data_IF_019558655216
#
_entry.id   IF_019558655216
#
_cell.length_a   1.000
_cell.length_b   1.000
_cell.length_c   1.000
_cell.angle_alpha   90.00
_cell.angle_beta   90.00
_cell.angle_gamma   90.00
#
_symmetry.space_group_name_H-M   'P 1'
#
loop_
_entity.id
_entity.type
_entity.pdbx_description
1 polymer ?
#
# COMPACT_ATOMS: atom_id res chain seq x y z
N UNK A 1 26.92 8.07 3.09
CA UNK A 1 26.33 8.24 2.17
C UNK A 1 25.13 8.34 1.79
N UNK A 2 24.04 9.45 1.46
CA UNK A 2 22.57 9.56 1.36
C UNK A 2 22.29 8.10 0.30
N UNK A 3 21.16 7.46 0.66
CA UNK A 3 20.67 6.38 -0.11
C UNK A 3 19.96 6.48 -1.13
N UNK A 4 20.07 6.28 -2.28
CA UNK A 4 19.20 6.88 -3.35
C UNK A 4 17.82 6.74 -3.23
N UNK A 5 17.06 7.71 -3.67
CA UNK A 5 15.65 7.70 -3.17
C UNK A 5 15.04 7.18 -4.52
N UNK A 6 14.18 6.05 -4.13
CA UNK A 6 13.37 4.87 -4.85
C UNK A 6 12.57 5.72 -5.75
N UNK A 7 12.25 4.94 -7.01
CA UNK A 7 11.14 5.65 -7.93
C UNK A 7 10.38 5.69 -7.29
N UNK A 8 9.53 4.75 -6.23
CA UNK A 8 8.33 4.92 -6.05
C UNK A 8 8.06 6.02 -5.19
N UNK A 9 9.10 6.65 -4.23
CA UNK A 9 9.37 7.85 -3.65
C UNK A 9 9.39 8.55 -4.37
N UNK A 10 9.63 8.93 -5.76
CA UNK A 10 9.68 9.79 -6.41
C UNK A 10 7.88 10.03 -7.26
N UNK A 11 6.93 8.95 -7.25
CA UNK A 11 5.83 8.72 -7.80
C UNK A 11 4.54 9.63 -7.40
N UNK A 12 5.19 10.41 -6.06
CA UNK A 12 3.63 10.99 -5.83
C UNK A 12 3.61 12.65 -6.52
N UNK A 13 2.52 12.29 -6.92
CA UNK A 13 1.69 12.98 -7.89
C UNK A 13 2.18 14.26 -8.30
N UNK A 14 1.87 15.02 -9.59
CA UNK A 14 2.20 16.05 -9.90
C UNK A 14 0.77 17.47 -9.31
N UNK A 15 0.74 18.67 -9.20
CA UNK A 15 0.27 19.72 -8.46
C UNK A 15 -1.43 19.34 -9.35
N UNK A 16 -2.16 19.04 -8.14
CA UNK A 16 -3.57 19.18 -8.59
C UNK A 16 -4.07 20.39 -9.08
N UNK A 17 -4.53 20.43 -10.15
CA UNK A 17 -5.31 21.52 -10.54
C UNK A 17 -6.98 21.18 -10.50
N UNK A 18 -7.01 22.50 -9.35
CA UNK A 18 -7.91 23.10 -9.38
C UNK A 18 -9.54 22.74 -9.70
N UNK A 19 -10.78 22.25 -9.12
CA UNK A 19 -12.00 23.26 -8.95
C UNK A 19 -13.47 22.27 -8.37
N UNK A 20 -13.59 22.79 -7.72
CA UNK A 20 -14.85 22.14 -6.94
C UNK A 20 -16.19 23.09 -6.14
N UNK A 21 -16.79 23.94 -7.15
CA UNK A 21 -17.55 24.81 -6.30
C UNK A 21 -18.59 24.20 -5.36
N UNK A 22 -19.29 25.16 -4.25
CA UNK A 22 -20.38 24.23 -3.06
C UNK A 22 -21.68 24.75 -3.66
N UNK A 23 -22.43 23.55 -4.14
CA UNK A 23 -23.93 23.58 -4.32
C UNK A 23 -24.16 22.00 -3.42
N UNK A 24 -25.13 22.13 -2.13
CA UNK A 24 -25.62 21.37 -1.18
C UNK A 24 -26.61 20.44 -1.74
N UNK A 25 -27.04 18.82 -1.75
CA UNK A 25 -27.79 18.50 -1.04
C UNK A 25 -27.10 17.10 -0.15
N UNK A 26 -26.82 17.16 0.79
CA UNK A 26 -25.50 16.82 1.28
C UNK A 26 -26.40 15.85 2.58
N UNK A 27 -27.88 16.86 3.00
CA UNK A 27 -28.19 15.99 4.43
C UNK A 27 -28.71 15.23 4.67
N UNK A 28 -29.37 14.78 3.28
CA UNK A 28 -30.47 13.58 2.98
C UNK A 28 -29.68 12.28 2.76
N UNK A 29 -28.01 12.67 2.40
CA UNK A 29 -27.64 11.47 2.05
C UNK A 29 -26.51 10.78 3.30
N UNK A 30 -26.50 11.43 4.22
CA UNK A 30 -26.01 10.93 5.25
C UNK A 30 -26.38 10.15 5.97
N UNK A 31 -27.59 10.13 6.23
CA UNK A 31 -28.19 9.78 7.25
C UNK A 31 -28.27 8.02 6.62
N UNK A 32 -28.63 8.20 5.42
CA UNK A 32 -28.28 6.18 4.46
C UNK A 32 -27.11 5.72 4.86
N UNK A 33 -25.96 6.44 4.66
CA UNK A 33 -24.44 6.40 4.92
C UNK A 33 -24.52 5.29 6.58
N UNK A 34 -25.02 6.34 7.20
CA UNK A 34 -24.52 5.82 8.60
C UNK A 34 -25.13 4.51 8.94
N UNK A 35 -26.59 4.44 8.51
CA UNK A 35 -26.89 3.25 8.80
C UNK A 35 -26.20 1.82 8.50
N UNK A 36 -25.70 1.73 6.93
CA UNK A 36 -25.20 0.78 6.76
C UNK A 36 -23.40 0.77 6.57
N UNK A 37 -22.70 1.73 6.94
CA UNK A 37 -21.71 1.63 8.55
C UNK A 37 -21.70 1.07 9.43
N UNK A 38 -22.79 1.33 9.96
CA UNK A 38 -23.41 0.16 11.28
C UNK A 38 -23.32 -1.04 10.85
N UNK A 39 -24.22 -1.08 9.74
CA UNK A 39 -24.10 -2.41 9.44
C UNK A 39 -23.14 -3.80 9.05
N UNK A 40 -22.55 -2.57 8.53
CA UNK A 40 -21.08 -3.72 8.06
C UNK A 40 -20.13 -3.50 8.89
N UNK A 41 -19.75 -2.11 9.95
CA UNK A 41 -18.52 -2.07 10.71
C UNK A 41 -19.05 -2.78 12.45
N UNK A 42 -20.29 -2.64 12.58
CA UNK A 42 -21.17 -2.95 13.71
C UNK A 42 -20.52 -3.88 14.64
N UNK A 43 -20.25 -4.91 14.19
CA UNK A 43 -20.28 -6.18 14.33
C UNK A 43 -18.56 -6.12 14.98
N UNK A 44 -17.80 -5.17 14.21
CA UNK A 44 -16.20 -5.42 14.04
C UNK A 44 -16.29 -4.08 15.94
N UNK A 45 -17.07 -3.38 15.76
CA UNK A 45 -16.62 -2.24 16.44
C UNK A 45 -17.15 -2.60 17.86
N UNK A 46 -18.00 -3.40 18.00
CA UNK A 46 -18.65 -4.28 19.34
C UNK A 46 -17.69 -5.34 19.49
N UNK A 47 -16.88 -6.12 18.53
CA UNK A 47 -15.89 -6.55 19.23
C UNK A 47 -14.44 -5.86 19.97
N UNK A 48 -14.60 -4.51 19.05
CA UNK A 48 -13.43 -3.74 20.34
C UNK A 48 -14.16 -3.03 21.12
N UNK A 49 -15.29 -3.47 21.32
CA UNK A 49 -15.50 -2.58 22.86
C UNK A 49 -16.64 -1.10 22.85
N UNK A 50 -16.85 -0.73 21.49
CA UNK A 50 -17.47 0.05 20.72
C UNK A 50 -19.00 0.25 20.32
N UNK A 51 -19.49 0.57 21.29
CA UNK A 51 -21.26 0.42 20.75
C UNK A 51 -22.19 1.24 20.02
N UNK A 52 -21.29 2.31 19.46
CA UNK A 52 -22.17 3.25 18.50
C UNK A 52 -20.88 3.72 17.64
N UNK A 53 -21.24 4.32 16.67
CA UNK A 53 -20.10 5.58 15.49
C UNK A 53 -19.94 6.42 16.63
N UNK A 54 -21.05 7.25 17.19
CA UNK A 54 -21.15 8.47 17.54
C UNK A 54 -20.10 8.71 18.63
N UNK A 55 -19.80 8.00 19.16
CA UNK A 55 -18.44 7.63 20.38
C UNK A 55 -17.14 8.29 19.37
N UNK A 56 -17.36 8.53 18.28
CA UNK A 56 -16.15 8.48 17.26
C UNK A 56 -16.10 10.20 17.04
N UNK A 57 -15.17 11.21 17.11
CA UNK A 57 -13.88 11.10 17.46
C UNK A 57 -13.98 10.78 18.69
N UNK A 58 -13.77 9.85 20.10
CA UNK A 58 -13.56 9.39 21.27
C UNK A 58 -13.46 10.77 21.66
N UNK A 59 -13.63 11.13 23.18
CA UNK A 59 -13.42 12.53 23.79
C UNK A 59 -12.35 12.78 23.43
N UNK A 60 -11.78 14.01 23.19
CA UNK A 60 -10.16 14.06 23.50
C UNK A 60 -9.73 13.60 24.70
N UNK A 61 -10.30 13.53 25.91
CA UNK A 61 -9.95 12.92 26.88
C UNK A 61 -9.50 11.88 27.15
N UNK A 62 -10.10 11.02 26.75
CA UNK A 62 -10.17 9.62 26.22
C UNK A 62 -8.92 9.26 25.52
N UNK A 63 -8.02 9.73 24.72
CA UNK A 63 -7.09 9.80 23.28
C UNK A 63 -6.02 9.67 24.39
N UNK A 64 -5.89 8.50 24.41
CA UNK A 64 -4.48 8.16 24.93
C UNK A 64 -3.11 8.63 23.85
N UNK A 65 -1.97 9.64 24.24
CA UNK A 65 -1.40 9.71 22.89
C UNK A 65 -0.17 8.94 22.81
N UNK A 66 -0.70 8.35 21.85
CA UNK A 66 0.66 7.40 20.98
C UNK A 66 1.96 8.27 20.64
N UNK A 67 2.95 7.49 21.06
CA UNK A 67 4.27 7.95 20.80
C UNK A 67 4.58 8.31 19.09
N UNK A 68 5.40 8.90 18.57
CA UNK A 68 4.96 9.88 17.01
C UNK A 68 5.88 8.46 16.39
N UNK A 69 6.72 7.48 16.60
CA UNK A 69 7.42 6.28 16.37
C UNK A 69 6.06 5.21 16.30
N UNK A 70 5.56 5.26 17.32
CA UNK A 70 4.25 4.11 17.51
C UNK A 70 3.40 4.92 16.49
N UNK A 71 2.59 5.69 15.94
CA UNK A 71 2.30 6.12 15.02
C UNK A 71 2.55 6.48 13.16
N UNK A 72 3.90 6.21 13.08
CA UNK A 72 4.66 5.79 12.16
C UNK A 72 4.64 4.44 11.76
N UNK A 73 4.84 3.15 13.13
CA UNK A 73 4.36 1.83 12.86
C UNK A 73 3.36 1.33 11.76
N UNK A 74 2.76 2.26 12.64
CA UNK A 74 0.72 1.64 12.25
C UNK A 74 0.67 2.36 11.05
N UNK A 75 0.89 3.35 10.43
CA UNK A 75 0.92 4.26 9.23
C UNK A 75 1.22 3.23 8.33
N UNK A 76 2.68 2.86 8.41
CA UNK A 76 3.49 1.71 7.92
C UNK A 76 2.74 0.69 7.39
N UNK A 77 2.36 0.25 8.54
CA UNK A 77 1.85 -1.06 8.49
C UNK A 77 0.08 -1.54 7.50
N UNK A 78 -0.05 -0.21 7.91
CA UNK A 78 -1.46 -0.22 6.90
C UNK A 78 -1.49 0.77 5.24
N UNK A 79 -0.37 1.38 5.42
CA UNK A 79 -0.31 1.60 4.21
C UNK A 79 0.41 0.34 2.95
N UNK A 80 1.55 -0.68 4.23
CA UNK A 80 1.76 -1.75 3.18
C UNK A 80 0.70 -2.64 2.99
N UNK A 81 -0.19 -2.85 4.16
CA UNK A 81 -1.47 -3.37 3.52
C UNK A 81 -2.34 -2.94 2.80
N UNK A 82 -3.04 -1.91 2.55
CA UNK A 82 -3.48 -1.21 1.39
C UNK A 82 -2.95 -1.53 0.30
N UNK A 83 -1.47 -1.22 -0.39
CA UNK A 83 -0.45 -1.63 -1.26
C UNK A 83 -0.67 -2.75 -1.46
N UNK A 84 -0.40 -3.95 -0.91
CA UNK A 84 -0.82 -5.10 -0.91
C UNK A 84 -2.35 -5.93 -1.63
N UNK A 85 -3.36 -5.13 -0.95
CA UNK A 85 -4.77 -5.30 -1.26
C UNK A 85 -5.06 -4.81 -2.60
N UNK A 86 -4.46 -3.60 -2.80
CA UNK A 86 -4.62 -2.49 -4.09
C UNK A 86 -3.99 -3.71 -5.10
N UNK A 87 -3.22 -4.15 -5.05
CA UNK A 87 -2.06 -4.85 -6.22
C UNK A 87 -3.22 -6.16 -6.70
N UNK A 88 -3.71 -6.76 -5.45
CA UNK A 88 -4.16 -7.62 -5.65
C UNK A 88 -5.62 -7.38 -6.00
N UNK A 89 -6.46 -6.75 -5.96
CA UNK A 89 -7.46 -5.58 -6.77
C UNK A 89 -7.29 -5.21 -8.06
N UNK A 90 -6.21 -5.20 -8.25
CA UNK A 90 -5.71 -4.50 -9.51
C UNK A 90 -5.50 -5.56 -10.34
N UNK A 91 -5.16 -6.76 -10.08
CA UNK A 91 -4.28 -8.20 -10.80
C UNK A 91 -5.99 -8.39 -11.29
N UNK A 92 -7.27 -8.34 -10.23
CA UNK A 92 -8.03 -9.14 -10.39
C UNK A 92 -8.96 -8.17 -11.29
N UNK A 93 -8.80 -6.75 -11.59
CA UNK A 93 -9.72 -6.20 -12.83
C UNK A 93 -8.78 -6.40 -14.22
N UNK A 94 -7.43 -6.16 -13.99
CA UNK A 94 -6.68 -5.96 -15.54
C UNK A 94 -6.40 -7.45 -15.54
N UNK A 95 -6.18 -8.44 -15.02
CA UNK A 95 -6.22 -10.31 -15.23
C UNK A 95 -7.37 -10.72 -15.82
N UNK A 96 -7.94 -11.49 -16.56
CA UNK A 96 -8.91 -12.56 -16.90
C UNK A 96 -8.76 -13.70 -15.52
N UNK A 97 -7.33 -13.98 -15.52
CA UNK A 97 -7.24 -14.91 -14.11
C UNK A 97 -6.62 -14.19 -12.55
N UNK A 98 -7.55 -14.38 -11.79
CA UNK A 98 -6.90 -14.57 -10.69
C UNK A 98 -5.53 -15.10 -10.18
N UNK A 99 -4.56 -14.45 -9.52
CA UNK A 99 -3.48 -14.94 -9.36
C UNK A 99 -2.88 -14.38 -7.85
N UNK A 100 -2.99 -14.47 -6.93
CA UNK A 100 -2.81 -14.32 -5.73
C UNK A 100 -1.35 -14.65 -5.23
N UNK A 101 -1.17 -16.10 -5.59
CA UNK A 101 0.50 -16.50 -5.68
C UNK A 101 1.56 -15.61 -6.13
N UNK A 102 1.24 -15.19 -7.49
CA UNK A 102 2.26 -14.16 -7.96
C UNK A 102 2.54 -12.74 -7.28
N UNK A 103 1.22 -12.27 -6.67
CA UNK A 103 0.79 -11.57 -6.18
C UNK A 103 1.77 -11.52 -5.09
N UNK A 104 1.36 -12.13 -4.25
CA UNK A 104 2.27 -12.71 -3.02
C UNK A 104 3.70 -12.51 -3.33
N UNK A 105 4.61 -13.20 -4.71
CA UNK A 105 5.79 -13.13 -4.61
C UNK A 105 6.25 -11.58 -4.80
N UNK A 106 5.34 -11.06 -4.74
CA UNK A 106 5.74 -9.33 -4.90
C UNK A 106 6.44 -8.83 -3.97
N UNK A 107 6.21 -9.68 -2.50
CA UNK A 107 5.98 -9.28 -1.28
C UNK A 107 7.54 -10.08 -0.37
N UNK A 108 8.24 -9.36 0.23
CA UNK A 108 8.96 -10.48 1.44
C UNK A 108 8.10 -11.53 1.72
N UNK A 109 8.52 -12.40 2.03
CA UNK A 109 8.15 -14.00 3.02
C UNK A 109 6.64 -14.56 2.00
N UNK A 110 6.40 -13.67 0.60
CA UNK A 110 5.05 -14.36 -0.54
C UNK A 110 3.66 -14.55 0.59
N UNK A 111 4.05 -13.20 1.67
CA UNK A 111 2.68 -13.48 2.08
C UNK A 111 1.77 -11.93 1.72
N UNK A 112 0.39 -12.11 1.68
CA UNK A 112 -0.94 -10.75 1.11
C UNK A 112 -0.96 -10.18 2.58
N UNK A 113 -0.92 -10.93 3.97
CA UNK A 113 -1.67 -10.90 5.03
C UNK A 113 -0.39 -11.24 5.64
N UNK A 114 -0.34 -10.07 6.96
CA UNK A 114 0.45 -10.10 8.48
C UNK A 114 2.01 -10.01 7.94
N UNK A 115 1.98 -8.33 8.16
CA UNK A 115 3.08 -7.88 7.23
C UNK A 115 3.70 -7.89 8.57
N UNK A 116 4.96 -8.17 9.11
CA UNK A 116 6.05 -7.80 10.32
C UNK A 116 6.84 -6.49 10.12
N UNK A 117 6.87 -5.44 11.02
CA UNK A 117 7.25 -4.37 11.39
C UNK A 117 8.77 -4.34 10.48
N UNK A 118 9.24 -5.79 10.98
CA UNK A 118 10.88 -5.98 10.40
C UNK A 118 11.01 -5.81 9.24
N UNK A 119 9.84 -5.73 8.43
CA UNK A 119 10.02 -6.03 6.79
C UNK A 119 9.81 -4.25 6.52
N UNK A 120 10.06 -3.91 7.31
CA UNK A 120 9.64 -1.98 7.03
C UNK A 120 10.58 -1.55 6.28
N UNK A 121 11.88 -2.31 6.20
CA UNK A 121 12.72 -1.59 4.95
C UNK A 121 13.55 -3.30 3.80
N UNK A 122 12.76 -3.47 3.47
CA UNK A 122 13.20 -4.93 2.61
C UNK A 122 12.10 -4.76 1.73
N UNK A 123 12.06 -5.41 0.60
CA UNK A 123 11.13 -5.19 -0.53
C UNK A 123 11.34 -4.40 -1.69
N UNK A 124 10.21 -3.25 -2.05
CA UNK A 124 10.13 -2.55 -2.79
C UNK A 124 10.66 -1.18 -1.46
N UNK A 125 10.82 -1.08 -0.42
CA UNK A 125 11.14 0.06 0.51
C UNK A 125 12.48 -0.56 1.13
N UNK A 126 13.34 -1.62 0.10
CA UNK A 126 14.86 -1.23 0.18
C UNK A 126 15.78 -0.88 0.14
N UNK A 127 16.91 -0.51 0.93
CA UNK A 127 17.67 0.19 0.70
C UNK A 127 18.76 0.47 -1.07
N UNK A 128 18.76 -0.59 -1.13
CA UNK A 128 20.27 -0.84 -2.12
C UNK A 128 19.04 -1.69 -3.71
N UNK A 129 19.58 -1.14 -4.51
CA UNK A 129 18.62 -0.94 -5.92
C UNK A 129 18.34 -2.91 -6.20
N UNK A 130 19.69 -3.63 -5.45
CA UNK A 130 19.68 -5.19 -5.82
C UNK A 130 18.90 -5.98 -4.69
N UNK A 131 18.53 -5.53 -3.98
CA UNK A 131 17.75 -5.81 -2.86
C UNK A 131 16.19 -5.99 -3.22
N UNK A 132 15.99 -4.54 -4.10
CA UNK A 132 14.36 -4.40 -4.21
C UNK A 132 14.19 -5.18 -5.90
N UNK A 133 15.23 -5.81 -6.32
CA UNK A 133 14.90 -6.00 -7.63
C UNK A 133 14.05 -7.49 -7.80
N UNK A 134 14.14 -8.64 -6.72
CA UNK A 134 13.44 -9.91 -6.86
C UNK A 134 12.15 -9.32 -6.83
N UNK A 135 11.66 -8.44 -6.16
CA UNK A 135 10.32 -7.73 -6.11
C UNK A 135 9.70 -6.76 -7.89
N UNK A 136 10.72 -5.85 -7.90
CA UNK A 136 10.33 -5.26 -9.10
C UNK A 136 10.49 -6.25 -10.03
N UNK A 137 11.26 -7.42 -10.01
CA UNK A 137 10.96 -8.31 -11.34
C UNK A 137 10.19 -9.43 -11.35
N UNK A 138 9.11 -9.47 -9.83
CA UNK A 138 7.87 -10.28 -10.04
C UNK A 138 6.78 -9.11 -9.97
N UNK A 139 6.58 -7.85 -9.76
CA UNK A 139 5.90 -6.85 -10.32
C UNK A 139 5.54 -6.66 -11.46
N UNK A 140 7.08 -6.95 -12.36
CA UNK A 140 6.97 -6.65 -13.63
C UNK A 140 6.67 -7.63 -14.65
N UNK A 141 6.35 -9.07 -13.96
CA UNK A 141 6.04 -9.95 -14.84
C UNK A 141 4.33 -10.06 -14.59
N UNK A 142 4.33 -9.81 -13.37
CA UNK A 142 2.75 -9.61 -12.95
C UNK A 142 1.85 -8.87 -13.99
N UNK A 143 2.49 -7.66 -14.18
CA UNK A 143 2.05 -6.40 -14.94
C UNK A 143 1.75 -6.80 -16.46
N UNK A 144 1.83 -8.00 -17.03
CA UNK A 144 2.05 -9.06 -18.48
C UNK A 144 0.18 -8.98 -18.59
N UNK A 145 -0.37 -8.36 -17.38
CA UNK A 145 -2.00 -8.29 -17.74
C UNK A 145 -2.20 -6.84 -18.61
N UNK A 146 -1.11 -6.02 -19.04
CA UNK A 146 -1.44 -5.10 -19.58
C UNK A 146 -1.38 -5.36 -21.16
N UNK A 147 -2.25 -5.10 -21.97
CA UNK A 147 -2.26 -5.10 -23.58
C UNK A 147 -0.73 -4.70 -24.36
N UNK A 148 -0.35 -3.63 -23.88
CA UNK A 148 0.88 -3.04 -23.88
C UNK A 148 2.06 -2.47 -22.50
N UNK A 149 2.30 -3.62 -22.05
CA UNK A 149 3.52 -3.03 -20.88
C UNK A 149 4.60 -2.47 -21.74
N UNK A 150 5.52 -1.47 -20.65
CA UNK A 150 6.25 -1.23 -21.15
C UNK A 150 7.56 -1.96 -21.67
N UNK A 151 8.45 -1.78 -22.74
CA UNK A 151 9.57 -3.13 -23.43
C UNK A 151 10.25 -3.75 -22.13
N UNK A 152 10.47 -2.61 -21.50
CA UNK A 152 11.81 -3.51 -20.65
C UNK A 152 10.79 -4.53 -19.60
N UNK A 153 9.78 -4.39 -19.47
CA UNK A 153 8.90 -5.70 -18.33
C UNK A 153 9.00 -6.89 -19.16
N UNK A 154 9.36 -6.54 -20.52
CA UNK A 154 9.73 -8.11 -21.12
C UNK A 154 10.82 -8.55 -20.85
N UNK A 155 11.78 -8.08 -20.72
CA UNK A 155 13.24 -8.40 -20.51
C UNK A 155 13.17 -8.45 -18.86
N UNK A 156 12.56 -8.40 -18.03
CA UNK A 156 12.89 -8.68 -16.49
C UNK A 156 13.27 -9.93 -16.40
N UNK A 157 12.30 -10.96 -17.59
CA UNK A 157 12.67 -12.69 -17.45
C UNK A 157 14.35 -12.89 -17.58
N UNK A 158 14.30 -12.14 -19.01
CA UNK A 158 15.54 -12.71 -19.75
C UNK A 158 17.22 -12.68 -19.36
N UNK A 159 17.05 -11.61 -18.56
CA UNK A 159 18.04 -10.62 -17.95
C UNK A 159 18.99 -11.14 -16.60
N UNK A 160 19.76 -12.33 -16.14
CA UNK A 160 20.44 -12.36 -15.24
C UNK A 160 21.30 -11.96 -14.81
N UNK A 161 21.57 -10.64 -15.76
CA UNK A 161 22.41 -10.25 -15.60
C UNK A 161 22.15 -7.90 -15.73
N UNK A 162 21.49 -7.71 -15.02
CA UNK A 162 20.91 -6.43 -15.07
C UNK A 162 22.08 -5.35 -14.58
N UNK A 163 22.62 -4.46 -15.66
CA UNK A 163 23.30 -3.36 -14.95
C UNK A 163 22.42 -2.77 -13.65
N UNK A 164 23.13 -2.22 -12.27
CA UNK A 164 22.56 -1.08 -12.13
C UNK A 164 21.90 -0.39 -12.40
N UNK A 165 21.89 0.56 -13.55
CA UNK A 165 21.19 1.26 -15.08
C UNK A 165 20.51 0.54 -15.12
N UNK A 166 20.09 -0.65 -15.64
CA UNK A 166 18.90 -1.10 -16.00
C UNK A 166 18.34 -1.66 -14.84
N UNK A 167 18.68 -2.01 -13.92
CA UNK A 167 17.91 -1.85 -12.37
C UNK A 167 16.91 -0.70 -12.24
N UNK A 168 17.45 0.54 -12.40
CA UNK A 168 16.70 1.41 -12.14
C UNK A 168 15.98 1.95 -12.96
N UNK A 169 16.42 2.00 -14.35
CA UNK A 169 15.37 2.11 -15.38
C UNK A 169 14.15 1.28 -15.23
N UNK A 170 14.56 0.05 -15.29
CA UNK A 170 13.44 -1.00 -15.16
C UNK A 170 12.09 -0.80 -13.77
N UNK A 171 12.64 -0.31 -12.66
CA UNK A 171 12.15 0.12 -11.17
C UNK A 171 11.40 1.04 -11.62
N UNK A 172 11.81 2.05 -12.71
CA UNK A 172 10.99 3.30 -13.16
C UNK A 172 10.12 3.29 -14.09
N UNK A 173 9.96 2.54 -14.88
CA UNK A 173 9.06 2.07 -15.83
C UNK A 173 8.08 1.03 -15.21
N UNK A 174 8.48 -0.14 -14.32
CA UNK A 174 7.32 -0.80 -13.70
C UNK A 174 6.68 0.12 -12.25
N UNK A 175 7.25 0.93 -11.65
CA UNK A 175 6.60 2.03 -10.71
C UNK A 175 5.58 3.14 -11.38
N UNK A 176 6.33 3.05 -13.27
CA UNK A 176 4.60 4.15 -13.74
C UNK A 176 3.98 3.47 -13.90
N UNK A 177 4.19 2.79 -14.83
CA UNK A 177 2.92 1.58 -15.34
C UNK A 177 2.35 0.99 -14.61
N UNK A 178 2.52 0.90 -13.24
CA UNK A 178 1.57 0.50 -12.05
C UNK A 178 0.61 1.42 -11.61
N UNK A 179 1.24 3.06 -11.16
CA UNK A 179 0.68 3.80 -11.10
C UNK A 179 -0.06 4.56 -12.09
N UNK A 180 0.16 4.22 -13.68
CA UNK A 180 -0.81 4.61 -14.52
C UNK A 180 -1.79 3.73 -14.51
N UNK A 181 -1.58 2.34 -14.71
CA UNK A 181 -2.64 1.02 -15.13
C UNK A 181 -4.07 1.29 -13.74
N UNK A 182 -3.14 1.71 -12.49
CA UNK A 182 -4.33 1.71 -11.27
C UNK A 182 -4.94 3.21 -11.45
N UNK A 183 -4.69 3.95 -11.73
CA UNK A 183 -5.11 4.98 -12.29
C UNK A 183 -6.63 4.89 -13.31
N UNK A 184 -5.62 3.95 -14.18
CA UNK A 184 -7.21 4.00 -15.31
C UNK A 184 -7.91 2.86 -15.07
N UNK A 185 -7.89 1.99 -14.29
CA UNK A 185 -8.79 1.11 -13.48
C UNK A 185 -9.31 1.65 -12.33
N UNK A 186 -8.83 2.50 -11.73
CA UNK A 186 -9.82 2.60 -9.93
C UNK A 186 -10.14 4.25 -10.26
N UNK A 187 -9.61 5.19 -11.00
CA UNK A 187 -9.97 6.47 -11.09
C UNK A 187 -9.42 7.21 -10.33
N UNK A 188 -8.22 6.94 -8.97
CA UNK A 188 -7.21 7.54 -7.93
C UNK A 188 -5.92 7.29 -8.02
N UNK A 189 -5.07 8.15 -7.70
CA UNK A 189 -4.10 7.78 -6.95
C UNK A 189 -3.77 6.61 -6.25
N UNK A 190 -2.96 5.37 -6.52
CA UNK A 190 -2.32 4.35 -6.27
C UNK A 190 -1.41 4.69 -4.71
N UNK A 191 -2.07 3.95 -3.69
CA UNK A 191 -1.07 3.43 -3.15
C UNK A 191 0.34 3.01 -3.48
N UNK A 192 1.24 3.89 -2.53
CA UNK A 192 2.63 3.44 -2.99
C UNK A 192 3.44 2.65 -1.92
N UNK A 193 4.34 1.72 -2.02
CA UNK A 193 5.61 1.63 -0.43
C UNK A 193 6.10 2.54 -0.29
N UNK A 194 6.09 2.43 1.32
CA UNK A 194 6.63 3.15 2.10
C UNK A 194 8.09 2.49 3.17
N UNK A 195 8.63 3.31 3.29
CA UNK A 195 10.09 3.07 3.87
C UNK A 195 9.47 3.49 5.41
N UNK A 196 10.18 2.94 6.55
CA UNK A 196 10.36 2.66 7.66
C UNK A 196 11.52 3.13 8.10
N UNK A 197 11.75 4.10 8.32
CA UNK A 197 13.33 4.72 8.40
C UNK A 197 13.92 5.06 9.86
N UNK A 198 13.00 4.79 10.95
CA UNK A 198 13.71 4.24 12.71
C UNK A 198 14.03 2.80 12.85
N UNK A 199 14.90 2.60 13.74
CA UNK A 199 15.41 1.46 13.68
C UNK A 199 14.05 0.92 14.82
N UNK A 200 13.23 -0.47 14.70
CA UNK A 200 12.47 -0.72 15.64
C UNK A 200 13.17 -0.97 17.16
N UNK A 201 12.74 -0.75 18.29
CA UNK A 201 13.00 -0.53 19.39
C UNK A 201 11.80 -1.88 19.70
N UNK A 202 12.88 -3.48 19.84
CA UNK A 202 12.70 -4.88 20.08
C UNK A 202 10.90 -4.89 20.72
N UNK A 203 9.82 -4.63 20.95
CA UNK A 203 9.11 -4.20 22.31
C UNK A 203 7.86 -5.16 21.17
N UNK A 204 7.78 -5.85 20.22
CA UNK A 204 6.35 -6.27 19.89
C UNK A 204 6.49 -7.16 19.01
N UNK A 205 7.40 -8.25 19.41
CA UNK A 205 6.96 -10.17 18.66
C UNK A 205 5.66 -10.64 19.17
N UNK A 206 5.67 -10.28 20.32
CA UNK A 206 4.07 -10.91 21.04
C UNK A 206 2.83 -10.05 20.40
N UNK A 207 1.93 -11.43 19.67
CA UNK A 207 1.15 -11.13 19.88
C UNK A 207 0.02 -11.33 20.43
N UNK A 208 0.23 -10.62 21.72
CA UNK A 208 -0.63 -10.51 23.17
C UNK A 208 -1.32 -9.62 23.08
N UNK A 209 -0.77 -8.20 22.60
CA UNK A 209 -0.57 -6.60 22.60
C UNK A 209 -1.44 -5.96 21.71
N UNK A 210 -1.88 -6.36 20.72
CA UNK A 210 -3.02 -5.79 19.74
C UNK A 210 -4.44 -6.47 20.33
N UNK A 211 -4.78 -6.96 21.32
CA UNK A 211 -6.20 -7.16 22.51
C UNK A 211 -6.37 -5.96 22.64
N UNK A 212 -5.99 -5.02 22.79
CA UNK A 212 -5.54 -3.07 23.29
C UNK A 212 -6.15 -2.55 22.53
N UNK A 213 -6.63 -2.42 21.67
CA UNK A 213 -7.34 -1.82 20.51
C UNK A 213 -8.41 -2.63 19.98
#
# INVERSE_FOLDING_TARGET
MPSPISAWQLAVFPEPALLATPGDPKSRQVALHHGFIDEILGPAMRACGLSQLHDFPADSASIVPIATTRAKEIVWKLAELEFRFELLSLDRRASTVSRPQECARCFPGGFLMGVPLTSGKDGFAAGMPSERDPFICALARLMRWSPRPPFIIFYADARRDLTSKDQEELEKAVTAHYCQTFYERFGRAAVIPMRLEHELTEIMDSCADLRLL
#
